data_IF_516499582516
#
_entry.id   IF_516499582516
#
_cell.length_a   1.000
_cell.length_b   1.000
_cell.length_c   1.000
_cell.angle_alpha   90.00
_cell.angle_beta   90.00
_cell.angle_gamma   90.00
#
_symmetry.space_group_name_H-M   'P 1'
#
loop_
_entity.id
_entity.type
_entity.pdbx_description
1 polymer ?
#
# COMPACT_ATOMS: atom_id res chain seq x y z
N UNK A 1 21.84 37.45 86.62
CA UNK A 1 21.32 37.62 85.41
C UNK A 1 21.20 35.69 85.28
N UNK A 2 20.17 35.24 84.85
CA UNK A 2 19.71 33.73 84.63
C UNK A 2 19.53 33.70 83.92
N UNK A 3 19.72 32.57 82.80
CA UNK A 3 19.05 32.46 81.20
C UNK A 3 18.21 31.58 81.21
N UNK A 4 17.09 31.02 81.55
CA UNK A 4 16.63 29.64 81.05
C UNK A 4 16.23 29.57 79.99
N UNK A 5 16.65 28.28 79.35
CA UNK A 5 16.74 27.55 78.41
C UNK A 5 15.84 26.98 78.38
N UNK A 6 14.65 27.13 77.26
CA UNK A 6 13.50 26.46 77.46
C UNK A 6 13.50 25.56 76.00
N UNK A 7 13.87 24.26 76.13
CA UNK A 7 13.71 22.88 75.52
C UNK A 7 12.62 22.73 74.43
N UNK A 8 12.26 22.98 73.09
CA UNK A 8 10.96 22.65 72.67
C UNK A 8 11.39 21.47 71.98
N UNK A 9 10.68 20.05 71.98
CA UNK A 9 10.17 18.75 71.85
C UNK A 9 9.83 18.68 70.81
N UNK A 10 9.84 18.93 69.47
CA UNK A 10 9.65 18.66 68.76
C UNK A 10 9.22 16.72 67.57
N UNK A 11 7.89 16.63 67.99
CA UNK A 11 7.20 15.56 67.48
C UNK A 11 7.11 15.26 65.93
N UNK A 12 8.01 14.45 65.54
CA UNK A 12 8.11 14.17 64.11
C UNK A 12 7.35 13.42 63.87
N UNK A 13 5.67 13.31 63.47
CA UNK A 13 4.89 12.71 62.94
C UNK A 13 5.14 12.25 61.27
N UNK A 14 6.13 11.07 61.37
CA UNK A 14 5.96 10.64 60.30
C UNK A 14 4.79 9.62 59.09
N UNK A 15 4.26 10.87 58.11
CA UNK A 15 3.34 10.50 57.53
C UNK A 15 3.96 9.50 56.22
N UNK A 16 3.54 8.17 56.23
CA UNK A 16 4.22 7.36 55.47
C UNK A 16 2.84 6.94 54.07
N UNK A 17 3.31 8.04 53.24
CA UNK A 17 2.30 7.91 51.82
C UNK A 17 2.68 6.74 51.22
N UNK A 18 1.53 5.91 50.68
CA UNK A 18 1.12 4.97 49.99
C UNK A 18 1.52 5.37 48.40
N UNK A 19 2.88 5.30 47.68
CA UNK A 19 2.87 5.66 46.62
C UNK A 19 2.08 4.61 46.36
N UNK A 20 1.02 4.64 45.01
CA UNK A 20 0.39 3.88 44.08
C UNK A 20 0.85 3.72 43.20
N UNK A 21 1.89 3.24 42.93
CA UNK A 21 2.31 3.02 41.53
C UNK A 21 1.70 2.79 40.33
N UNK A 22 1.46 4.49 39.49
CA UNK A 22 0.63 4.49 38.73
C UNK A 22 1.55 3.65 37.12
N UNK A 23 0.94 2.99 36.95
CA UNK A 23 1.63 2.53 35.60
C UNK A 23 1.18 3.06 34.60
N UNK A 24 2.54 3.36 33.98
CA UNK A 24 2.26 4.47 32.74
C UNK A 24 1.71 4.05 31.76
N UNK A 25 0.58 5.17 31.67
CA UNK A 25 -0.85 4.99 30.76
C UNK A 25 0.07 5.24 29.30
N UNK A 26 0.19 4.43 28.46
CA UNK A 26 0.98 4.57 27.73
C UNK A 26 -0.36 5.07 26.53
N UNK A 27 -0.41 6.52 26.29
CA UNK A 27 -1.78 7.04 25.45
C UNK A 27 -0.97 6.36 23.86
N UNK A 28 -1.60 5.62 23.37
CA UNK A 28 -1.87 5.06 22.41
C UNK A 28 -2.15 6.37 21.55
N UNK A 29 -1.20 7.21 20.77
CA UNK A 29 -1.68 8.20 19.64
C UNK A 29 -2.11 7.89 18.93
N UNK A 30 -3.31 7.66 18.55
CA UNK A 30 -4.61 7.53 17.88
C UNK A 30 -3.67 8.77 16.34
N UNK A 31 -2.83 8.08 15.91
CA UNK A 31 -2.49 8.53 14.12
C UNK A 31 -4.31 8.82 13.46
N UNK A 32 -4.63 9.83 13.72
CA UNK A 32 -5.64 10.17 12.16
C UNK A 32 -4.93 9.85 11.24
N UNK A 33 -5.00 8.54 10.24
CA UNK A 33 -4.88 8.49 8.81
C UNK A 33 -5.94 8.90 8.31
N UNK A 34 -5.93 10.24 7.05
CA UNK A 34 -6.41 10.68 6.32
C UNK A 34 -6.78 10.28 5.03
N UNK A 35 -7.59 10.11 4.33
CA UNK A 35 -7.94 9.68 3.52
C UNK A 35 -7.50 10.33 1.90
N UNK A 36 -6.83 10.07 1.48
CA UNK A 36 -6.10 10.20 0.22
C UNK A 36 -6.95 10.69 -0.66
N UNK A 37 -6.62 12.04 -1.38
CA UNK A 37 -7.16 12.67 -2.55
C UNK A 37 -7.50 11.69 -3.30
N UNK A 38 -6.62 10.97 -4.04
CA UNK A 38 -6.98 9.86 -5.04
C UNK A 38 -8.13 8.82 -4.84
N UNK A 39 -8.61 8.64 -3.82
CA UNK A 39 -9.85 7.86 -3.52
C UNK A 39 -11.12 8.18 -3.77
N UNK A 40 -11.32 7.39 -4.68
CA UNK A 40 -12.90 6.96 -5.49
C UNK A 40 -14.17 6.63 -4.47
N UNK A 41 -15.47 6.90 -4.79
CA UNK A 41 -16.24 6.43 -3.89
C UNK A 41 -16.58 4.62 -5.01
N UNK A 42 -17.46 3.78 -4.28
CA UNK A 42 -17.64 2.60 -4.63
C UNK A 42 -18.48 3.26 -5.58
N UNK A 43 -19.46 3.77 -5.41
CA UNK A 43 -20.53 4.21 -6.47
C UNK A 43 -19.88 4.74 -7.84
N UNK A 44 -18.33 5.21 -7.74
CA UNK A 44 -17.81 5.85 -8.80
C UNK A 44 -17.26 4.91 -9.52
N UNK A 45 -16.14 3.57 -8.76
CA UNK A 45 -15.55 2.42 -9.39
C UNK A 45 -16.61 1.52 -9.84
N UNK A 46 -17.80 1.57 -9.37
CA UNK A 46 -18.52 0.78 -9.89
C UNK A 46 -19.04 1.09 -11.91
N UNK A 47 -18.66 2.32 -12.07
CA UNK A 47 -19.22 3.08 -13.23
C UNK A 47 -18.15 2.31 -13.77
N UNK A 48 -16.98 2.89 -13.67
CA UNK A 48 -15.57 2.24 -14.45
C UNK A 48 -15.80 1.09 -14.56
N UNK A 49 -15.64 0.48 -13.91
CA UNK A 49 -15.83 -1.30 -13.96
C UNK A 49 -16.81 -1.81 -14.85
N UNK A 50 -18.00 -1.05 -15.08
CA UNK A 50 -19.09 -1.31 -15.63
C UNK A 50 -19.08 -0.84 -17.07
N UNK A 51 -18.08 0.73 -17.55
CA UNK A 51 -17.73 1.04 -18.46
C UNK A 51 -16.52 0.16 -19.39
N UNK A 52 -15.70 -0.10 -18.57
CA UNK A 52 -14.74 -1.36 -19.07
C UNK A 52 -15.38 -2.75 -19.34
N UNK A 53 -15.89 -3.47 -18.71
CA UNK A 53 -16.70 -4.47 -19.19
C UNK A 53 -17.41 -4.04 -20.48
N UNK A 54 -18.38 -3.04 -20.70
CA UNK A 54 -19.23 -3.10 -21.61
C UNK A 54 -18.38 -2.41 -23.45
N UNK A 55 -17.35 -2.00 -23.12
CA UNK A 55 -16.10 -1.63 -24.21
C UNK A 55 -15.10 -1.92 -24.64
N UNK A 56 -14.75 -2.89 -23.28
CA UNK A 56 -13.44 -3.80 -23.68
C UNK A 56 -13.64 -5.06 -23.59
N UNK A 57 -14.06 -5.64 -21.88
CA UNK A 57 -14.16 -6.92 -21.62
C UNK A 57 -14.75 -7.64 -22.57
N UNK A 58 -15.84 -7.61 -22.89
CA UNK A 58 -16.90 -8.52 -23.82
C UNK A 58 -15.94 -8.62 -25.35
N UNK A 59 -15.45 -7.92 -26.12
CA UNK A 59 -14.21 -7.56 -27.32
C UNK A 59 -13.34 -8.56 -26.75
N UNK A 60 -12.75 -8.45 -25.84
CA UNK A 60 -11.72 -9.24 -25.62
C UNK A 60 -11.94 -10.46 -25.51
N UNK A 61 -12.75 -10.78 -24.55
CA UNK A 61 -13.09 -12.30 -24.71
C UNK A 61 -13.51 -13.20 -25.72
N UNK A 62 -14.20 -12.50 -26.62
CA UNK A 62 -15.16 -13.32 -27.57
C UNK A 62 -13.81 -13.53 -28.69
N UNK A 63 -12.93 -12.10 -28.72
CA UNK A 63 -11.86 -12.81 -29.79
C UNK A 63 -10.36 -13.63 -29.13
N UNK A 64 -10.23 -13.64 -27.89
CA UNK A 64 -9.16 -14.27 -27.05
C UNK A 64 -9.95 -15.98 -27.34
N UNK A 65 -11.57 -15.79 -26.84
CA UNK A 65 -11.91 -17.44 -27.22
C UNK A 65 -11.90 -18.03 -28.53
N UNK A 66 -12.41 -16.73 -29.91
CA UNK A 66 -12.07 -17.29 -31.49
C UNK A 66 -10.41 -17.89 -31.80
N UNK A 67 -9.67 -17.33 -31.18
CA UNK A 67 -8.07 -17.48 -30.98
C UNK A 67 -8.17 -18.88 -30.55
N UNK A 68 -8.79 -19.31 -29.35
CA UNK A 68 -8.51 -20.42 -28.65
C UNK A 68 -7.36 -20.30 -27.10
N UNK A 69 -7.42 -18.80 -26.87
CA UNK A 69 -6.32 -18.36 -26.08
C UNK A 69 -6.78 -18.51 -25.00
N UNK A 70 -8.11 -18.40 -24.29
CA UNK A 70 -8.61 -18.58 -23.26
C UNK A 70 -9.92 -19.34 -23.83
N UNK A 71 -10.66 -20.31 -22.56
CA UNK A 71 -11.71 -20.69 -22.81
C UNK A 71 -12.65 -20.19 -21.66
N UNK A 72 -12.88 -19.51 -20.71
CA UNK A 72 -13.61 -18.96 -20.27
C UNK A 72 -13.42 -17.65 -19.85
N UNK A 73 -13.62 -16.50 -19.12
CA UNK A 73 -13.76 -14.93 -19.23
C UNK A 73 -12.13 -14.90 -18.84
N UNK A 74 -11.99 -13.24 -19.08
CA UNK A 74 -10.69 -12.99 -19.01
C UNK A 74 -10.14 -12.40 -18.10
N UNK A 75 -9.17 -12.38 -17.20
CA UNK A 75 -9.19 -11.61 -15.55
C UNK A 75 -9.32 -10.13 -15.90
N UNK A 76 -10.29 -9.64 -14.89
CA UNK A 76 -10.59 -8.61 -14.91
C UNK A 76 -9.88 -7.80 -13.67
N UNK A 77 -9.78 -8.88 -12.75
CA UNK A 77 -9.33 -8.20 -11.19
C UNK A 77 -7.96 -9.36 -10.78
N UNK A 78 -7.57 -8.79 -9.86
CA UNK A 78 -6.47 -9.13 -9.41
C UNK A 78 -6.43 -9.21 -7.22
N UNK A 79 -6.56 -10.28 -6.11
CA UNK A 79 -6.68 -10.00 -5.52
C UNK A 79 -5.20 -9.99 -4.82
N UNK A 80 -5.14 -9.12 -3.89
CA UNK A 80 -3.71 -9.08 -3.54
C UNK A 80 -3.74 -8.96 -1.88
N UNK A 81 -3.23 -9.88 -0.87
CA UNK A 81 -3.64 -9.70 0.57
C UNK A 81 -2.92 -8.13 1.24
N UNK A 82 -3.17 -8.02 2.07
CA UNK A 82 -2.50 -6.09 2.08
C UNK A 82 -1.63 -6.25 2.80
N UNK A 83 -1.12 -7.68 3.73
CA UNK A 83 -0.12 -7.54 4.57
C UNK A 83 0.85 -7.76 3.11
N UNK A 84 0.94 -8.74 2.06
CA UNK A 84 1.88 -8.22 0.92
C UNK A 84 2.47 -7.21 0.24
N UNK A 85 1.33 -6.43 0.09
CA UNK A 85 1.27 -4.87 -0.51
C UNK A 85 1.81 -4.23 0.43
N UNK A 86 1.94 -4.53 1.73
CA UNK A 86 2.78 -3.90 2.94
C UNK A 86 4.12 -4.20 2.92
N UNK A 87 4.68 -5.40 2.79
CA UNK A 87 5.72 -5.75 2.60
C UNK A 87 6.61 -5.45 1.55
N UNK A 88 6.12 -6.15 0.38
CA UNK A 88 6.23 -4.91 -1.33
C UNK A 88 6.63 -3.77 -1.35
N UNK A 89 6.11 -2.40 -0.54
CA UNK A 89 6.04 -1.45 -0.06
C UNK A 89 7.23 -1.50 0.64
N UNK A 90 7.57 -1.91 1.56
CA UNK A 90 8.72 -2.20 2.61
C UNK A 90 9.85 -2.10 1.84
N UNK A 91 10.07 -3.81 1.29
CA UNK A 91 10.72 -4.11 0.34
C UNK A 91 11.59 -3.01 -0.85
N UNK A 92 10.42 -2.12 -1.70
CA UNK A 92 10.61 -1.45 -2.76
C UNK A 92 11.16 -0.60 -1.55
N UNK A 93 11.20 0.44 -0.81
CA UNK A 93 12.00 1.46 -0.15
C UNK A 93 13.35 0.97 0.30
N UNK A 94 13.42 -0.21 1.09
CA UNK A 94 14.42 -0.86 1.69
C UNK A 94 15.77 -0.77 0.39
N UNK A 95 15.25 -1.20 -1.25
CA UNK A 95 16.23 -1.65 -2.10
C UNK A 95 16.48 -0.16 -2.87
N UNK A 96 15.52 1.08 -2.63
CA UNK A 96 16.05 2.39 -3.11
C UNK A 96 17.00 2.81 -2.37
N UNK A 97 16.45 2.85 -0.90
CA UNK A 97 17.45 3.70 -0.61
C UNK A 97 19.06 3.02 -0.37
N UNK A 98 19.22 1.92 -0.62
CA UNK A 98 20.52 1.30 -0.86
C UNK A 98 20.90 1.74 -2.38
N UNK A 99 20.67 1.88 -3.62
CA UNK A 99 20.31 2.66 -4.82
C UNK A 99 20.69 4.23 -4.90
N UNK A 100 19.91 4.84 -3.47
CA UNK A 100 19.64 6.53 -3.54
C UNK A 100 18.48 6.78 -4.35
N UNK A 101 17.64 6.37 -4.59
CA UNK A 101 16.40 6.11 -5.43
C UNK A 101 15.31 7.05 -4.33
N UNK A 102 14.93 8.41 -4.95
CA UNK A 102 13.96 8.93 -4.14
C UNK A 102 12.44 9.20 -4.97
N UNK A 103 11.79 9.65 -3.93
CA UNK A 103 10.69 10.25 -4.95
C UNK A 103 9.73 8.87 -4.98
N UNK A 104 9.61 7.93 -4.43
CA UNK A 104 8.76 6.62 -4.44
C UNK A 104 7.73 6.45 -5.59
N UNK A 105 7.18 5.42 -6.56
CA UNK A 105 5.97 5.37 -6.68
C UNK A 105 6.15 4.06 -6.91
N UNK A 106 4.97 3.53 -7.24
CA UNK A 106 4.68 2.07 -8.31
C UNK A 106 3.69 2.58 -9.37
N UNK A 107 4.04 2.04 -10.44
CA UNK A 107 3.16 2.14 -11.58
C UNK A 107 2.27 0.38 -11.88
N UNK A 108 1.53 0.66 -11.89
CA UNK A 108 0.49 -0.62 -12.45
C UNK A 108 0.76 -1.39 -14.03
N UNK A 109 0.94 -2.26 -14.63
CA UNK A 109 0.51 -2.92 -15.66
C UNK A 109 -0.16 -3.27 -15.53
N UNK A 110 -0.82 -3.92 -16.99
CA UNK A 110 -1.40 -4.76 -18.05
C UNK A 110 -0.41 -5.68 -18.29
N UNK A 111 -0.47 -7.35 -18.01
CA UNK A 111 -0.07 -8.00 -18.67
C UNK A 111 -0.79 -9.16 -19.07
N UNK A 112 -0.38 -10.07 -20.13
CA UNK A 112 -0.87 -11.95 -20.07
C UNK A 112 0.41 -12.84 -20.14
N UNK A 113 -0.02 -13.67 -19.35
CA UNK A 113 0.63 -14.65 -19.53
C UNK A 113 1.07 -15.27 -20.50
N UNK A 114 1.99 -15.70 -21.20
CA UNK A 114 1.90 -17.03 -22.02
C UNK A 114 1.14 -17.94 -22.20
N UNK A 115 0.76 -18.19 -23.58
CA UNK A 115 -0.09 -19.34 -23.54
C UNK A 115 0.52 -20.52 -24.05
N UNK A 116 1.24 -21.00 -22.07
CA UNK A 116 2.26 -22.24 -22.37
C UNK A 116 1.92 -22.74 -20.72
N UNK A 117 1.89 -23.86 -20.46
CA UNK A 117 1.76 -25.17 -19.49
C UNK A 117 2.42 -24.92 -18.66
N UNK A 118 3.63 -23.81 -18.08
CA UNK A 118 4.38 -23.55 -17.31
C UNK A 118 3.91 -22.44 -16.53
N UNK A 119 3.39 -21.59 -17.18
CA UNK A 119 2.77 -20.79 -16.48
C UNK A 119 1.56 -20.35 -15.74
N UNK A 120 1.58 -19.96 -14.95
CA UNK A 120 0.47 -19.82 -13.57
C UNK A 120 -0.63 -19.91 -14.16
N UNK A 121 -1.29 -19.33 -15.26
CA UNK A 121 -2.34 -18.41 -15.44
C UNK A 121 -2.62 -17.83 -17.05
N UNK A 122 -2.02 -19.32 -18.22
CA UNK A 122 -1.62 -19.46 -19.27
C UNK A 122 -3.10 -18.51 -20.07
N UNK A 123 -2.00 -17.62 -21.21
CA UNK A 123 -3.23 -16.77 -21.98
C UNK A 123 -4.13 -15.60 -21.40
N UNK A 124 -3.99 -15.80 -20.03
CA UNK A 124 -4.97 -14.98 -19.27
C UNK A 124 -3.81 -13.35 -18.79
N UNK A 125 -4.92 -12.12 -19.06
CA UNK A 125 -4.91 -11.20 -18.40
C UNK A 125 -3.67 -11.01 -16.92
N UNK A 126 -3.15 -10.20 -16.48
CA UNK A 126 -2.48 -10.30 -15.31
C UNK A 126 -2.19 -8.44 -15.55
N UNK A 127 -1.71 -8.09 -13.69
CA UNK A 127 -1.81 -7.18 -13.32
C UNK A 127 -0.04 -7.17 -12.35
N UNK A 128 1.12 -6.18 -12.62
CA UNK A 128 1.91 -6.26 -11.97
C UNK A 128 2.22 -4.63 -11.62
N UNK A 129 2.70 -5.02 -10.24
CA UNK A 129 3.66 -3.07 -9.93
C UNK A 129 4.99 -3.23 -10.31
N UNK A 130 5.41 -2.10 -10.81
CA UNK A 130 6.74 -2.18 -11.26
C UNK A 130 6.58 -0.75 -10.22
N UNK A 131 8.04 -0.59 -9.71
CA UNK A 131 8.48 0.15 -8.93
C UNK A 131 9.24 1.83 -9.75
N UNK A 132 9.33 2.72 -9.33
CA UNK A 132 9.51 3.74 -10.32
C UNK A 132 10.14 4.86 -8.94
N UNK A 133 10.71 5.95 -9.49
CA UNK A 133 11.13 7.19 -8.69
C UNK A 133 11.25 8.18 -9.70
N UNK A 134 11.23 9.13 -8.45
CA UNK A 134 11.78 10.83 -9.85
C UNK A 134 13.30 11.14 -9.53
N UNK A 135 13.64 11.52 -10.35
CA UNK A 135 15.18 12.29 -10.12
C UNK A 135 14.44 13.68 -9.47
N UNK A 136 15.36 14.33 -8.74
CA UNK A 136 14.98 15.51 -7.88
C UNK A 136 15.51 16.74 -8.97
N UNK A 137 16.32 16.35 -9.84
CA UNK A 137 16.66 17.68 -11.04
C UNK A 137 15.44 17.57 -12.17
N UNK A 138 14.64 17.10 -12.19
CA UNK A 138 13.30 17.48 -13.08
C UNK A 138 12.78 18.72 -12.75
N UNK A 139 12.92 20.08 -13.24
CA UNK A 139 12.54 21.31 -12.75
C UNK A 139 11.65 21.12 -13.18
N UNK A 140 10.38 21.76 -13.00
CA UNK A 140 8.82 22.45 -13.17
C UNK A 140 8.70 22.63 -14.32
N UNK A 141 8.83 21.45 -14.97
CA UNK A 141 7.54 21.66 -16.04
C UNK A 141 6.63 20.72 -16.43
N UNK A 142 5.09 21.53 -16.16
CA UNK A 142 3.75 20.71 -16.23
C UNK A 142 3.42 19.53 -17.34
N UNK A 143 4.09 19.33 -18.58
CA UNK A 143 4.11 18.97 -19.39
C UNK A 143 4.92 17.68 -19.59
N UNK A 144 5.88 17.59 -18.95
CA UNK A 144 6.24 16.10 -18.40
C UNK A 144 6.46 15.08 -17.68
N UNK A 145 4.99 15.30 -16.75
CA UNK A 145 4.42 14.68 -15.76
C UNK A 145 4.44 13.15 -15.77
N UNK A 146 4.86 12.75 -17.10
CA UNK A 146 5.16 11.79 -17.22
C UNK A 146 6.13 10.90 -17.47
N UNK A 147 6.93 12.37 -17.77
CA UNK A 147 8.29 11.45 -18.41
C UNK A 147 9.59 11.50 -16.89
N UNK A 148 8.96 11.74 -15.55
CA UNK A 148 9.77 12.20 -14.51
C UNK A 148 9.53 10.38 -13.95
N UNK A 149 8.46 9.87 -14.21
CA UNK A 149 8.81 8.64 -13.35
C UNK A 149 9.41 7.18 -14.36
N UNK A 150 10.97 7.44 -13.56
CA UNK A 150 11.48 6.58 -14.20
C UNK A 150 11.39 4.82 -13.39
N UNK A 151 11.71 4.12 -14.18
CA UNK A 151 11.42 2.78 -13.43
C UNK A 151 13.06 2.47 -12.65
N UNK A 152 12.94 1.77 -11.35
CA UNK A 152 13.48 1.91 -10.73
C UNK A 152 14.19 0.36 -10.88
N UNK A 153 15.27 0.13 -11.52
CA UNK A 153 15.84 -0.63 -12.17
C UNK A 153 16.49 -1.27 -11.32
N UNK A 154 16.93 -2.96 -11.37
CA UNK A 154 17.11 -3.68 -9.98
C UNK A 154 16.68 -3.52 -8.84
N UNK A 155 15.28 -3.17 -8.90
CA UNK A 155 14.03 -3.51 -7.97
C UNK A 155 12.92 -4.24 -8.63
N UNK A 156 12.95 -5.67 -7.78
CA UNK A 156 12.01 -6.76 -9.12
C UNK A 156 10.31 -5.99 -8.47
N UNK A 157 9.43 -6.30 -9.61
CA UNK A 157 8.02 -6.15 -9.95
C UNK A 157 7.38 -6.92 -9.26
N UNK A 158 6.68 -6.86 -8.59
CA UNK A 158 5.36 -7.83 -7.77
C UNK A 158 4.37 -8.04 -8.61
N UNK A 159 4.26 -9.30 -8.52
CA UNK A 159 2.95 -9.99 -9.77
C UNK A 159 2.65 -11.30 -8.58
N UNK A 160 1.51 -12.48 -9.33
CA UNK A 160 1.21 -13.29 -8.91
C UNK A 160 0.41 -12.85 -7.08
N UNK A 161 -0.82 -12.05 -7.80
CA UNK A 161 -1.69 -11.82 -6.87
C UNK A 161 -2.91 -13.29 -7.65
N UNK A 162 -3.96 -13.20 -6.79
CA UNK A 162 -4.56 -14.05 -6.96
C UNK A 162 -5.63 -13.48 -8.11
N UNK A 163 -5.84 -14.32 -9.25
CA UNK A 163 -6.66 -13.53 -10.25
C UNK A 163 -8.25 -14.08 -9.93
N UNK A 164 -9.28 -13.11 -10.08
CA UNK A 164 -10.78 -13.15 -9.97
C UNK A 164 -10.97 -14.13 -11.23
N UNK A 165 -11.71 -15.72 -10.44
CA UNK A 165 -11.82 -16.35 -11.64
C UNK A 165 -13.31 -16.72 -10.99
N UNK A 166 -14.46 -16.76 -11.57
CA UNK A 166 -14.94 -16.16 -12.48
C UNK A 166 -14.45 -14.73 -12.51
N UNK A 167 -14.55 -13.63 -13.00
CA UNK A 167 -14.56 -12.26 -12.30
C UNK A 167 -14.96 -11.13 -11.85
N UNK A 168 -14.98 -10.84 -10.60
CA UNK A 168 -16.02 -10.39 -9.67
C UNK A 168 -16.43 -9.17 -10.36
N UNK A 169 -18.04 -8.90 -10.36
CA UNK A 169 -18.26 -7.69 -10.31
C UNK A 169 -18.47 -6.57 -8.63
N UNK A 170 -18.37 -5.36 -8.71
CA UNK A 170 -17.81 -4.73 -7.61
C UNK A 170 -19.87 -4.88 -7.19
N UNK A 171 -19.92 -5.03 -5.76
CA UNK A 171 -21.34 -4.95 -5.41
C UNK A 171 -22.12 -3.63 -4.71
#
# INVERSE_FOLDING_TARGET
MKIIAIALIASSVTFIACQKDEEPVTQETTIEVQKPEQAISMKKAKILQQEYITTRANLLNNLLKAKGTIQGEDVRDVWYDLEVIEQYIAYVKAEAKKKGYENLGLRVHLGAYPNQEDYQDPGNTTFFFVPTYKNSSSTKNLALRNSDNITAEGIDALNFGQAGRPPKDLE
#
